data_IF_312421292228
#
_entry.id   IF_312421292228
#
_cell.length_a   1.000
_cell.length_b   1.000
_cell.length_c   1.000
_cell.angle_alpha   90.00
_cell.angle_beta   90.00
_cell.angle_gamma   90.00
#
_symmetry.space_group_name_H-M   'P 1'
#
loop_
_entity.id
_entity.type
_entity.pdbx_description
1 polymer ?
#
# COMPACT_ATOMS: atom_id res chain seq x y z
N UNK A 1 23.04 -33.10 -24.95
CA UNK A 1 21.30 -33.15 -25.17
C UNK A 1 20.57 -31.95 -24.94
N UNK A 2 20.99 -30.96 -23.51
CA UNK A 2 20.56 -30.33 -23.10
C UNK A 2 20.79 -28.93 -23.75
N UNK A 3 21.60 -28.74 -24.42
CA UNK A 3 22.09 -27.14 -25.09
C UNK A 3 21.12 -27.02 -26.06
N UNK A 4 21.04 -28.16 -27.17
CA UNK A 4 20.05 -28.16 -28.66
C UNK A 4 18.35 -28.14 -28.28
N UNK A 5 17.96 -28.34 -26.63
CA UNK A 5 16.78 -28.88 -26.19
C UNK A 5 16.32 -27.38 -26.05
N UNK A 6 17.46 -26.69 -24.97
CA UNK A 6 17.30 -25.40 -24.65
C UNK A 6 17.33 -24.44 -25.77
N UNK A 7 18.37 -24.43 -26.54
CA UNK A 7 17.87 -23.75 -28.38
C UNK A 7 16.87 -23.42 -28.64
N UNK A 8 16.24 -24.74 -28.89
CA UNK A 8 14.50 -24.72 -29.33
C UNK A 8 13.32 -24.27 -28.64
N UNK A 9 13.37 -24.30 -27.30
CA UNK A 9 13.11 -23.67 -26.17
C UNK A 9 12.89 -22.30 -26.41
N UNK A 10 14.06 -21.91 -26.48
CA UNK A 10 14.45 -20.18 -26.67
C UNK A 10 13.61 -19.61 -27.62
N UNK A 11 13.86 -20.48 -28.55
CA UNK A 11 13.00 -20.21 -30.14
C UNK A 11 11.54 -20.15 -29.99
N UNK A 12 11.05 -20.99 -29.59
CA UNK A 12 9.89 -21.10 -29.19
C UNK A 12 9.40 -20.13 -28.21
N UNK A 13 9.94 -19.93 -27.38
CA UNK A 13 9.95 -18.13 -26.50
C UNK A 13 9.72 -16.82 -27.24
N UNK A 14 10.89 -16.83 -27.94
CA UNK A 14 10.95 -16.06 -28.91
C UNK A 14 9.46 -15.63 -29.61
N UNK A 15 8.97 -17.08 -30.19
CA UNK A 15 8.10 -16.85 -30.72
C UNK A 15 6.87 -16.07 -30.05
N UNK A 16 6.76 -16.60 -29.29
CA UNK A 16 5.43 -15.94 -27.57
C UNK A 16 5.81 -14.36 -27.54
N UNK A 17 7.30 -14.17 -27.50
CA UNK A 17 7.59 -12.63 -26.98
C UNK A 17 7.41 -11.21 -28.74
N UNK A 18 7.25 -12.23 -29.71
CA UNK A 18 6.81 -11.58 -30.89
C UNK A 18 5.32 -11.86 -31.18
N UNK A 19 4.16 -12.48 -30.22
CA UNK A 19 3.25 -12.39 -30.61
C UNK A 19 2.72 -11.17 -29.62
N UNK A 20 3.38 -11.00 -28.15
CA UNK A 20 3.28 -10.18 -27.19
C UNK A 20 3.59 -8.44 -28.01
N UNK A 21 4.62 -8.53 -28.63
CA UNK A 21 4.90 -7.53 -29.29
C UNK A 21 3.69 -6.82 -30.10
N UNK A 22 3.23 -7.91 -30.93
CA UNK A 22 1.87 -7.82 -31.92
C UNK A 22 1.23 -6.77 -31.57
N UNK A 23 0.27 -7.71 -30.42
CA UNK A 23 -0.29 -7.53 -29.32
C UNK A 23 -0.71 -5.89 -29.13
N UNK A 24 0.74 -5.74 -28.23
CA UNK A 24 1.51 -4.18 -27.90
C UNK A 24 0.87 -3.30 -29.12
N UNK A 25 1.38 -3.37 -30.10
CA UNK A 25 1.76 -1.87 -31.21
C UNK A 25 0.02 -1.81 -31.73
N UNK A 26 -1.23 -3.39 -31.71
CA UNK A 26 -2.08 -3.48 -31.40
C UNK A 26 -2.89 -2.41 -30.52
N UNK A 27 -2.81 -2.71 -29.55
CA UNK A 27 -3.52 -1.83 -28.01
C UNK A 27 -3.16 0.07 -28.11
N UNK A 28 -1.77 0.07 -28.72
CA UNK A 28 -1.26 1.19 -28.85
C UNK A 28 -1.80 2.00 -30.00
N UNK A 29 -2.24 1.40 -31.20
CA UNK A 29 -2.95 2.41 -32.50
C UNK A 29 -4.38 2.07 -32.12
N UNK A 30 -5.11 1.25 -31.47
CA UNK A 30 -6.19 0.94 -31.86
C UNK A 30 -6.96 1.37 -30.28
N UNK A 31 -6.60 2.81 -29.60
CA UNK A 31 -6.44 3.09 -28.38
C UNK A 31 -8.18 4.05 -28.77
N UNK A 32 -9.11 4.45 -29.82
CA UNK A 32 -9.84 5.20 -29.74
C UNK A 32 -11.41 4.73 -29.77
N UNK A 33 -12.24 5.36 -29.42
CA UNK A 33 -13.73 5.18 -29.21
C UNK A 33 -14.74 4.39 -30.28
N UNK A 34 -14.83 3.00 -30.25
CA UNK A 34 -14.56 2.29 -31.46
C UNK A 34 -14.06 0.92 -31.58
N UNK A 35 -12.79 0.89 -30.85
CA UNK A 35 -12.26 -0.26 -31.39
C UNK A 35 -12.09 -1.18 -30.30
N UNK A 36 -13.48 -1.26 -29.30
CA UNK A 36 -13.62 -1.83 -28.09
C UNK A 36 -13.37 -3.36 -28.17
N UNK A 37 -14.32 -3.49 -29.60
CA UNK A 37 -14.35 -5.36 -29.57
C UNK A 37 -13.17 -5.98 -30.36
N UNK A 38 -12.42 -5.16 -30.85
CA UNK A 38 -11.53 -5.97 -31.27
C UNK A 38 -10.08 -5.39 -30.01
N UNK A 39 -10.00 -4.48 -29.61
CA UNK A 39 -8.85 -4.75 -28.57
C UNK A 39 -9.74 -5.65 -27.22
N UNK A 40 -10.96 -5.76 -27.04
CA UNK A 40 -11.28 -7.29 -26.43
C UNK A 40 -11.46 -8.52 -27.03
N UNK A 41 -11.19 -8.78 -28.30
CA UNK A 41 -10.73 -9.81 -28.93
C UNK A 41 -9.37 -10.43 -28.73
N UNK A 42 -8.71 -8.97 -29.15
CA UNK A 42 -6.78 -9.09 -28.49
C UNK A 42 -6.65 -9.39 -27.04
N UNK A 43 -7.38 -8.91 -26.43
CA UNK A 43 -6.91 -9.86 -24.96
C UNK A 43 -7.45 -10.42 -25.02
N UNK A 44 -8.38 -11.73 -25.43
CA UNK A 44 -8.62 -13.07 -24.94
C UNK A 44 -7.71 -13.80 -25.70
N UNK A 45 -7.52 -13.14 -26.97
CA UNK A 45 -5.23 -13.34 -27.62
C UNK A 45 -4.25 -13.39 -26.24
N UNK A 46 -4.35 -12.21 -25.48
CA UNK A 46 -2.95 -12.44 -24.48
C UNK A 46 -3.28 -12.99 -23.67
N UNK A 47 -4.47 -13.71 -22.81
CA UNK A 47 -4.77 -14.43 -21.24
C UNK A 47 -3.65 -15.65 -21.80
N UNK A 48 -3.43 -16.20 -22.85
CA UNK A 48 -2.83 -18.32 -22.95
C UNK A 48 -1.56 -17.37 -23.19
N UNK A 49 -1.00 -16.32 -23.86
CA UNK A 49 0.36 -16.19 -23.77
C UNK A 49 1.13 -16.34 -22.40
N UNK A 50 0.94 -16.26 -21.27
CA UNK A 50 1.40 -15.68 -20.03
C UNK A 50 2.11 -17.42 -19.64
N UNK A 51 0.56 -18.16 -19.49
CA UNK A 51 0.70 -19.25 -19.91
C UNK A 51 1.74 -19.99 -20.14
N UNK A 52 1.61 -19.77 -21.50
CA UNK A 52 2.45 -21.03 -22.74
C UNK A 52 4.14 -20.20 -22.26
N UNK A 53 4.53 -18.73 -21.96
CA UNK A 53 5.87 -18.31 -21.57
C UNK A 53 6.21 -18.82 -20.32
N UNK A 54 5.78 -19.08 -19.61
CA UNK A 54 5.68 -19.69 -17.73
C UNK A 54 6.38 -21.38 -18.12
N UNK A 55 5.19 -21.38 -18.85
CA UNK A 55 5.61 -22.93 -19.22
C UNK A 55 6.61 -23.42 -19.93
N UNK A 56 7.07 -22.95 -21.26
CA UNK A 56 8.59 -22.72 -21.73
C UNK A 56 9.65 -22.58 -20.48
N UNK A 57 9.39 -20.91 -19.84
CA UNK A 57 10.53 -20.56 -19.24
C UNK A 57 10.48 -21.58 -18.26
N UNK A 58 9.92 -22.06 -17.64
CA UNK A 58 10.26 -23.62 -16.12
C UNK A 58 10.77 -23.95 -17.07
N UNK A 59 10.63 -25.02 -18.08
CA UNK A 59 11.43 -25.67 -18.97
C UNK A 59 12.58 -25.63 -18.78
N UNK A 60 13.25 -24.26 -19.27
CA UNK A 60 14.77 -23.48 -19.43
C UNK A 60 14.75 -23.40 -18.12
N UNK A 61 14.29 -23.19 -17.33
CA UNK A 61 15.36 -23.08 -15.91
C UNK A 61 15.26 -24.55 -15.66
N UNK A 62 14.78 -25.31 -15.58
CA UNK A 62 14.88 -26.71 -15.19
C UNK A 62 16.11 -27.46 -15.88
N UNK A 63 16.83 -26.86 -17.41
CA UNK A 63 17.92 -27.24 -17.77
C UNK A 63 18.95 -26.23 -17.74
N UNK A 64 18.86 -25.53 -17.13
CA UNK A 64 20.20 -24.48 -16.67
C UNK A 64 20.83 -24.92 -15.77
N UNK A 65 22.18 -24.70 -15.67
CA UNK A 65 23.01 -24.82 -14.77
C UNK A 65 23.26 -24.07 -13.45
N UNK A 66 22.61 -24.15 -12.64
CA UNK A 66 21.93 -22.84 -11.49
C UNK A 66 23.17 -23.18 -10.47
N UNK A 67 24.56 -23.77 -10.61
CA UNK A 67 25.74 -23.05 -10.19
C UNK A 67 26.41 -21.95 -11.09
N UNK A 68 25.57 -21.45 -12.25
CA UNK A 68 26.51 -20.37 -13.01
C UNK A 68 25.11 -19.26 -13.09
N UNK A 69 25.25 -18.33 -12.12
CA UNK A 69 24.77 -17.05 -11.63
C UNK A 69 24.54 -16.46 -12.70
N UNK A 70 25.19 -15.94 -13.63
CA UNK A 70 25.14 -15.39 -15.12
C UNK A 70 24.29 -15.90 -15.55
N UNK A 71 23.60 -16.98 -15.79
CA UNK A 71 22.92 -17.76 -16.78
C UNK A 71 21.65 -17.69 -16.12
N UNK A 72 21.71 -17.73 -14.20
CA UNK A 72 20.49 -17.92 -13.60
C UNK A 72 19.41 -16.23 -14.24
N UNK A 73 20.59 -14.91 -13.55
CA UNK A 73 20.21 -14.14 -13.85
C UNK A 73 19.63 -13.79 -15.10
N UNK A 74 19.95 -14.03 -16.07
CA UNK A 74 20.10 -13.71 -17.73
C UNK A 74 17.89 -14.25 -17.66
N UNK A 75 17.91 -15.53 -17.18
CA UNK A 75 16.13 -16.13 -17.51
C UNK A 75 15.51 -15.34 -16.54
N UNK A 76 16.22 -15.19 -15.22
CA UNK A 76 14.98 -13.88 -14.50
C UNK A 76 14.58 -12.70 -15.10
N UNK A 77 15.77 -12.11 -15.79
CA UNK A 77 15.79 -10.66 -16.14
C UNK A 77 14.92 -10.94 -17.46
N UNK A 78 14.85 -12.06 -18.35
CA UNK A 78 14.30 -12.57 -19.74
C UNK A 78 12.52 -12.62 -18.87
N UNK A 79 12.43 -13.14 -17.78
CA UNK A 79 11.05 -13.29 -17.45
C UNK A 79 10.67 -12.13 -17.10
N UNK A 80 11.48 -10.99 -16.36
CA UNK A 80 10.50 -10.16 -15.27
C UNK A 80 10.63 -9.06 -16.60
N UNK A 81 11.33 -8.72 -18.04
CA UNK A 81 11.09 -8.57 -18.76
C UNK A 81 9.61 -8.26 -19.58
N UNK A 82 9.46 -9.78 -20.07
CA UNK A 82 8.37 -10.40 -20.41
C UNK A 82 6.68 -10.37 -19.39
N UNK A 83 6.97 -10.39 -18.33
CA UNK A 83 5.82 -10.21 -17.46
C UNK A 83 5.37 -8.74 -17.37
N UNK A 84 6.72 -7.70 -17.15
CA UNK A 84 6.29 -6.19 -17.16
C UNK A 84 5.51 -5.75 -18.33
N UNK A 85 6.24 -5.94 -19.68
CA UNK A 85 5.45 -5.79 -20.95
C UNK A 85 3.75 -6.54 -20.95
N UNK A 86 3.53 -7.84 -20.62
CA UNK A 86 2.73 -8.23 -20.63
C UNK A 86 1.54 -7.62 -19.36
N UNK A 87 1.86 -7.63 -18.30
CA UNK A 87 1.02 -7.01 -17.48
C UNK A 87 0.79 -5.25 -17.91
N UNK A 88 1.74 -4.53 -18.51
CA UNK A 88 1.52 -2.97 -18.70
C UNK A 88 0.07 -3.03 -19.69
N UNK A 89 0.64 -4.09 -20.74
CA UNK A 89 -0.44 -3.99 -22.01
C UNK A 89 -1.82 -4.10 -21.72
N UNK A 90 -2.03 -5.49 -21.12
CA UNK A 90 -3.33 -5.92 -20.01
C UNK A 90 -4.18 -4.76 -19.59
N UNK A 91 -3.46 -3.69 -18.63
CA UNK A 91 -3.86 -2.65 -17.91
C UNK A 91 -4.41 -2.05 -18.80
N UNK A 92 -3.31 -1.34 -19.43
CA UNK A 92 -4.00 -0.67 -20.61
C UNK A 92 -5.21 -0.83 -22.08
N UNK A 93 -5.07 -2.22 -21.87
CA UNK A 93 -6.09 -2.47 -22.66
C UNK A 93 -6.96 -2.67 -21.98
N UNK A 94 -7.39 -3.02 -20.74
CA UNK A 94 -8.35 -3.10 -19.30
C UNK A 94 -8.63 -1.54 -19.25
N UNK A 95 -8.15 -0.93 -19.02
CA UNK A 95 -8.21 0.42 -18.70
C UNK A 95 -9.21 1.17 -19.73
N UNK A 96 -8.63 1.05 -20.94
CA UNK A 96 -9.46 1.46 -22.00
C UNK A 96 -10.89 1.05 -22.22
N UNK A 97 -10.86 -0.31 -22.35
CA UNK A 97 -12.55 -1.15 -21.73
C UNK A 97 -12.90 -0.27 -21.12
N UNK A 98 -12.70 -0.14 -19.68
CA UNK A 98 -13.73 0.14 -18.71
C UNK A 98 -13.66 1.47 -18.29
N UNK A 99 -13.11 2.10 -18.97
CA UNK A 99 -13.51 3.67 -19.10
C UNK A 99 -14.44 4.05 -20.62
N UNK A 100 -14.36 3.04 -21.47
CA UNK A 100 -15.31 3.52 -22.62
C UNK A 100 -16.52 2.80 -22.26
N UNK A 101 -16.62 1.52 -21.43
CA UNK A 101 -18.33 1.09 -20.69
C UNK A 101 -18.56 1.87 -20.23
N UNK A 102 -17.73 2.61 -18.83
CA UNK A 102 -18.45 3.63 -18.44
C UNK A 102 -19.08 4.76 -18.53
N UNK A 103 -18.13 5.05 -19.60
CA UNK A 103 -18.64 6.30 -20.52
C UNK A 103 -19.86 6.22 -21.51
N UNK A 104 -19.88 4.92 -22.17
CA UNK A 104 -21.45 4.58 -22.50
C UNK A 104 -22.71 5.20 -22.17
N UNK A 105 -23.30 5.87 -22.83
CA UNK A 105 -24.35 6.43 -21.85
C UNK A 105 -25.14 5.04 -21.69
N UNK A 106 -25.92 4.20 -22.49
CA UNK A 106 -26.66 3.19 -22.15
C UNK A 106 -26.20 2.44 -20.85
N UNK A 107 -24.75 2.23 -20.94
CA UNK A 107 -24.50 1.56 -19.75
C UNK A 107 -24.58 1.80 -17.84
N UNK A 108 -23.85 3.67 -18.58
CA UNK A 108 -23.63 3.96 -17.25
C UNK A 108 -25.12 4.66 -16.77
N UNK A 109 -26.49 4.59 -18.01
CA UNK A 109 -27.55 4.69 -17.35
C UNK A 109 -28.39 3.34 -16.34
N UNK A 110 -27.75 2.51 -17.02
CA UNK A 110 -27.96 1.38 -16.11
C UNK A 110 -27.25 1.27 -14.84
N UNK A 111 -25.76 1.65 -14.57
CA UNK A 111 -25.30 2.05 -13.48
C UNK A 111 -25.49 3.19 -12.51
N UNK A 112 -25.72 4.28 -13.09
CA UNK A 112 -26.82 5.41 -12.38
C UNK A 112 -28.39 4.76 -11.74
N UNK A 113 -29.22 4.09 -12.56
CA UNK A 113 -30.55 3.60 -12.22
C UNK A 113 -30.48 2.47 -10.97
N UNK A 114 -29.18 1.32 -10.91
CA UNK A 114 -28.56 0.35 -9.89
C UNK A 114 -28.20 1.07 -8.97
N UNK A 115 -27.49 2.11 -9.04
CA UNK A 115 -26.71 2.98 -7.68
C UNK A 115 -28.00 3.76 -7.11
N UNK A 116 -28.81 4.10 -7.72
CA UNK A 116 -30.03 5.41 -7.30
C UNK A 116 -30.97 4.25 -6.51
N UNK A 117 -30.86 3.20 -6.73
CA UNK A 117 -31.72 1.96 -5.82
C UNK A 117 -31.16 1.94 -4.39
N UNK A 118 -29.82 2.05 -4.20
CA UNK A 118 -29.33 2.15 -3.46
C UNK A 118 -28.80 3.51 -2.71
N UNK A 119 -29.45 4.72 -3.16
CA UNK A 119 -29.34 6.15 -2.65
C UNK A 119 -28.00 6.44 -3.15
N UNK A 120 -27.13 6.44 -3.81
CA UNK A 120 -25.73 6.37 -4.04
C UNK A 120 -25.58 7.48 -4.99
N UNK A 121 -24.73 8.18 -5.04
CA UNK A 121 -24.36 9.10 -6.20
C UNK A 121 -23.20 8.56 -6.86
N UNK A 122 -23.19 8.65 -8.14
CA UNK A 122 -22.18 8.61 -8.80
C UNK A 122 -21.16 9.87 -9.35
N UNK A 123 -20.39 10.15 -8.32
CA UNK A 123 -19.63 11.94 -9.44
C UNK A 123 -18.25 11.38 -9.69
N UNK A 124 -18.03 11.78 -10.85
CA UNK A 124 -16.74 12.22 -11.53
C UNK A 124 -16.13 12.90 -11.05
N UNK A 125 -14.73 13.24 -10.95
CA UNK A 125 -13.53 14.36 -10.89
C UNK A 125 -13.74 14.65 -12.17
N UNK A 126 -13.49 16.58 -11.89
CA UNK A 126 -12.97 17.32 -13.33
C UNK A 126 -12.03 16.55 -13.97
N UNK A 127 -12.39 16.34 -15.28
CA UNK A 127 -11.06 16.13 -15.99
C UNK A 127 -9.62 16.63 -15.67
N UNK A 128 -8.29 16.22 -15.82
CA UNK A 128 -7.14 16.76 -15.44
C UNK A 128 -7.03 17.54 -14.21
N UNK A 129 -8.11 16.92 -13.34
CA UNK A 129 -7.85 17.91 -11.84
C UNK A 129 -7.59 16.56 -10.84
N UNK A 130 -6.29 15.96 -10.73
CA UNK A 130 -5.92 15.02 -9.81
C UNK A 130 -6.02 15.72 -8.33
N UNK A 131 -6.13 16.71 -8.51
CA UNK A 131 -6.09 17.37 -6.90
C UNK A 131 -7.48 16.95 -6.27
N UNK A 132 -8.20 16.84 -6.78
CA UNK A 132 -9.77 16.38 -6.58
C UNK A 132 -9.47 14.73 -6.02
N UNK A 133 -8.25 14.46 -6.04
CA UNK A 133 -7.95 12.60 -5.74
C UNK A 133 -6.62 12.97 -5.12
N UNK A 134 -6.40 13.90 -4.05
CA UNK A 134 -4.93 13.85 -3.73
C UNK A 134 -4.96 12.78 -2.57
N UNK A 135 -6.11 12.77 -1.78
CA UNK A 135 -6.18 12.09 -0.15
C UNK A 135 -5.64 10.87 -0.78
N UNK A 136 -6.93 10.19 -1.54
CA UNK A 136 -6.64 8.33 -1.78
C UNK A 136 -5.55 8.26 -2.70
N UNK A 137 -4.87 9.06 -3.13
CA UNK A 137 -4.22 8.99 -4.29
C UNK A 137 -2.59 8.89 -3.43
N UNK A 138 -2.09 10.16 -2.38
CA UNK A 138 -1.96 10.47 -1.47
C UNK A 138 -1.62 8.68 -0.53
N UNK A 139 -2.49 7.69 -0.45
CA UNK A 139 -2.78 6.69 0.01
C UNK A 139 -2.36 5.55 -0.37
N UNK A 140 -2.93 5.30 -1.60
CA UNK A 140 -1.86 4.52 -2.48
C UNK A 140 -0.74 4.66 -2.89
N UNK A 141 -0.17 6.00 -2.94
CA UNK A 141 1.37 5.80 -2.90
C UNK A 141 2.33 5.38 -1.35
N UNK A 142 1.46 5.90 -0.77
CA UNK A 142 2.17 5.28 0.97
C UNK A 142 2.14 3.62 0.83
N UNK A 143 0.85 3.02 0.95
CA UNK A 143 0.81 1.65 1.21
C UNK A 143 2.44 0.95 -0.08
N UNK A 144 1.86 1.72 -1.72
CA UNK A 144 2.66 0.77 -2.11
C UNK A 144 4.75 1.31 -2.00
N UNK A 145 4.64 2.66 -1.32
CA UNK A 145 5.45 2.61 -1.28
C UNK A 145 5.97 2.05 -0.47
N UNK A 146 5.79 1.56 1.17
CA UNK A 146 6.02 0.77 1.96
C UNK A 146 6.32 -0.69 1.58
N UNK A 147 4.85 -1.07 0.94
CA UNK A 147 4.82 -2.33 0.54
C UNK A 147 6.48 -2.68 -0.45
N UNK A 148 6.52 -2.05 -1.34
CA UNK A 148 7.69 -2.51 -2.39
C UNK A 148 9.01 -2.13 -1.86
N UNK A 149 8.95 -1.85 -0.31
CA UNK A 149 10.29 -1.78 0.44
C UNK A 149 10.48 -3.12 1.41
N UNK A 150 9.45 -3.24 2.03
CA UNK A 150 9.22 -4.39 2.63
C UNK A 150 8.90 -6.28 1.73
N UNK A 151 8.69 -5.67 0.69
CA UNK A 151 8.82 -7.16 -0.50
C UNK A 151 10.05 -7.61 -0.77
N UNK A 152 10.37 -6.60 -1.14
CA UNK A 152 11.81 -6.46 -1.88
C UNK A 152 11.90 -6.97 -2.76
N UNK A 153 12.34 -8.44 -3.30
CA UNK A 153 12.39 -9.41 -4.26
C UNK A 153 11.63 -10.51 -4.15
N UNK A 154 10.62 -10.25 -3.26
CA UNK A 154 10.03 -11.75 -2.69
C UNK A 154 8.79 -11.52 -3.59
N UNK A 155 8.40 -12.59 -3.92
CA UNK A 155 7.03 -13.43 -4.80
C UNK A 155 6.26 -13.57 -3.60
N UNK A 156 4.86 -12.60 -3.63
CA UNK A 156 3.28 -12.99 -3.20
C UNK A 156 2.64 -13.96 -4.17
N UNK A 157 1.86 -15.48 -3.83
CA UNK A 157 1.16 -15.34 -4.50
C UNK A 157 0.00 -14.84 -4.12
N UNK A 158 -1.11 -14.85 -4.89
CA UNK A 158 -2.14 -13.70 -5.08
C UNK A 158 -3.20 -13.57 -3.51
N UNK A 159 -3.24 -15.04 -2.40
CA UNK A 159 -3.95 -15.65 -1.89
C UNK A 159 -3.24 -14.41 -0.29
N UNK A 160 -1.70 -14.77 -0.74
CA UNK A 160 -0.89 -14.23 0.40
C UNK A 160 -1.00 -12.56 -0.05
N UNK A 161 -0.94 -12.02 -0.84
CA UNK A 161 -0.86 -10.31 -1.32
C UNK A 161 -2.28 -10.31 -0.69
N UNK A 162 -3.31 -10.88 -1.20
CA UNK A 162 -4.70 -10.26 -0.65
C UNK A 162 -4.48 -10.17 0.53
N UNK A 163 -3.92 -11.31 1.39
CA UNK A 163 -4.09 -11.37 2.90
C UNK A 163 -3.35 -10.50 3.36
N UNK A 164 -1.91 -10.21 3.01
CA UNK A 164 -1.28 -9.50 3.54
C UNK A 164 -1.82 -7.81 4.01
N UNK A 165 -2.30 -7.34 2.52
CA UNK A 165 -2.99 -6.05 1.88
C UNK A 165 -4.65 -5.71 2.73
N UNK A 166 -5.46 -6.57 3.18
CA UNK A 166 -6.11 -6.84 3.92
C UNK A 166 -5.50 -6.57 5.91
N UNK A 167 -4.25 -7.33 5.81
CA UNK A 167 -4.11 -7.13 7.44
C UNK A 167 -3.49 -5.36 7.22
N UNK A 168 -2.90 -4.93 6.11
CA UNK A 168 -1.88 -3.37 5.58
C UNK A 168 -3.22 -2.79 5.69
N UNK A 169 -4.36 -2.69 5.47
CA UNK A 169 -5.89 -2.04 5.42
C UNK A 169 -6.21 -1.81 6.88
N UNK A 170 -6.24 -2.77 7.60
CA UNK A 170 -6.18 -2.73 9.01
C UNK A 170 -5.57 -2.02 10.05
N UNK A 171 -4.26 -2.15 9.61
CA UNK A 171 -2.90 -1.03 10.38
C UNK A 171 -3.39 0.07 10.06
N UNK A 172 -3.30 0.69 8.95
CA UNK A 172 -3.69 1.82 8.31
C UNK A 172 -4.88 2.65 9.22
N UNK A 173 -5.96 1.96 9.02
CA UNK A 173 -7.47 2.28 9.52
C UNK A 173 -7.27 2.40 11.20
N UNK A 174 -6.31 1.58 11.76
CA UNK A 174 -6.22 1.87 13.25
C UNK A 174 -5.55 3.40 13.87
N UNK A 175 -4.81 3.90 12.50
CA UNK A 175 -4.21 5.32 12.96
C UNK A 175 -5.37 6.12 13.91
N UNK A 176 -4.26 6.64 14.72
CA UNK A 176 -5.23 7.93 15.91
C UNK A 176 -5.37 9.32 14.49
N UNK A 177 -6.19 9.81 14.89
CA UNK A 177 -6.75 10.91 14.37
C UNK A 177 -7.07 11.97 15.22
N UNK A 178 -7.88 12.01 16.29
CA UNK A 178 -7.97 12.90 17.16
C UNK A 178 -8.39 12.10 18.66
N UNK A 179 -8.60 13.10 19.62
CA UNK A 179 -9.27 12.48 20.71
C UNK A 179 -10.70 11.89 20.41
N UNK A 180 -10.94 11.17 20.92
CA UNK A 180 -12.43 10.28 20.50
C UNK A 180 -13.24 11.18 21.90
N UNK A 181 -12.95 11.62 23.13
CA UNK A 181 -13.67 11.90 24.03
C UNK A 181 -12.92 13.54 24.54
N UNK A 182 -13.86 14.24 24.77
CA UNK A 182 -13.58 14.72 26.05
C UNK A 182 -12.91 15.00 27.26
N UNK A 183 -13.07 13.65 27.94
CA UNK A 183 -13.14 12.96 29.19
C UNK A 183 -11.49 13.09 29.13
N UNK A 184 -10.17 14.05 30.19
CA UNK A 184 -9.47 13.65 30.90
C UNK A 184 -8.89 12.37 31.45
N UNK A 185 -9.82 11.30 31.56
CA UNK A 185 -9.34 9.99 31.99
C UNK A 185 -9.30 9.06 30.30
N UNK A 186 -9.95 9.73 29.39
CA UNK A 186 -10.23 8.77 28.22
C UNK A 186 -8.93 8.91 27.39
N UNK A 187 -8.18 7.73 27.28
CA UNK A 187 -6.72 7.76 26.43
C UNK A 187 -6.89 7.28 24.81
N UNK A 188 -8.46 7.17 24.18
CA UNK A 188 -8.79 6.53 23.25
C UNK A 188 -8.77 7.61 22.04
N UNK A 189 -7.95 7.08 21.05
CA UNK A 189 -8.28 7.89 19.95
C UNK A 189 -9.27 7.69 18.87
N UNK A 190 -10.16 8.42 18.50
CA UNK A 190 -10.83 8.36 17.51
C UNK A 190 -9.62 7.82 15.93
N UNK A 191 -10.50 6.85 15.03
CA UNK A 191 -9.84 6.54 14.19
C UNK A 191 -10.71 6.25 12.95
N UNK A 192 -10.06 6.17 12.14
CA UNK A 192 -11.10 5.34 10.78
C UNK A 192 -11.55 4.32 10.76
N UNK A 193 -11.25 3.61 11.74
CA UNK A 193 -11.72 2.04 11.84
C UNK A 193 -13.07 1.72 12.63
N UNK A 194 -13.34 3.40 13.53
CA UNK A 194 -15.06 3.82 13.91
C UNK A 194 -15.52 4.36 13.02
N UNK A 195 -15.48 4.69 11.82
CA UNK A 195 -16.02 5.16 11.27
C UNK A 195 -16.48 4.30 10.27
N UNK A 196 -15.71 3.28 10.10
CA UNK A 196 -16.11 1.52 9.03
C UNK A 196 -16.74 1.08 10.20
N UNK A 197 -16.52 0.91 11.21
CA UNK A 197 -17.08 -1.02 11.75
C UNK A 197 -17.43 -0.18 13.63
N UNK A 198 -17.30 1.04 13.62
CA UNK A 198 -17.81 1.84 14.78
C UNK A 198 -17.23 1.37 16.20
N UNK A 199 -16.03 0.70 16.15
CA UNK A 199 -14.77 0.28 16.88
C UNK A 199 -14.13 0.46 17.26
N UNK A 200 -12.33 0.99 17.15
CA UNK A 200 -11.25 0.45 17.13
C UNK A 200 -10.81 -1.24 16.37
N UNK A 201 -10.07 -0.97 15.36
CA UNK A 201 -9.36 -2.02 14.88
C UNK A 201 -8.55 -2.95 15.85
N UNK A 202 -8.51 -3.83 15.86
CA UNK A 202 -7.78 -4.88 17.10
C UNK A 202 -7.16 -5.71 16.02
N UNK A 203 -6.13 -6.40 16.47
CA UNK A 203 -5.37 -7.48 15.82
C UNK A 203 -5.22 -8.63 16.84
N UNK A 204 -5.40 -10.03 16.51
CA UNK A 204 -4.49 -10.75 17.94
C UNK A 204 -3.22 -10.72 17.93
N UNK A 205 -2.87 -11.09 19.43
CA UNK A 205 -1.47 -11.04 19.64
C UNK A 205 -1.04 -12.18 18.87
N UNK A 206 0.24 -11.43 18.09
CA UNK A 206 1.27 -12.19 17.01
C UNK A 206 2.73 -12.15 17.44
N UNK A 207 3.36 -13.75 17.47
CA UNK A 207 5.15 -13.53 17.99
C UNK A 207 5.77 -12.38 17.00
N UNK A 208 6.83 -11.66 17.38
CA UNK A 208 7.02 -10.96 17.41
C UNK A 208 8.67 -11.57 15.79
N UNK A 209 8.55 -11.53 14.31
CA UNK A 209 9.28 -12.46 13.50
C UNK A 209 10.15 -10.94 13.11
N UNK A 210 10.40 -9.90 13.38
CA UNK A 210 11.11 -9.05 12.97
C UNK A 210 12.62 -9.03 12.64
N UNK A 211 13.59 -10.02 13.61
CA UNK A 211 14.53 -10.75 13.84
C UNK A 211 14.70 -11.88 12.63
N UNK A 212 13.50 -13.17 12.65
CA UNK A 212 13.70 -14.14 12.25
C UNK A 212 13.60 -13.70 10.41
N UNK A 213 14.94 -14.67 10.01
CA UNK A 213 15.31 -15.17 8.51
C UNK A 213 13.71 -15.44 7.96
N UNK A 214 13.71 -14.81 6.76
CA UNK A 214 12.23 -15.06 6.04
C UNK A 214 12.21 -16.71 5.61
N UNK A 215 13.92 -17.31 5.00
CA UNK A 215 13.61 -18.80 5.20
C UNK A 215 13.36 -19.56 5.95
N UNK A 216 12.85 -18.99 7.24
CA UNK A 216 12.90 -19.74 8.44
C UNK A 216 11.42 -19.62 9.17
N UNK A 217 10.72 -19.05 8.37
CA UNK A 217 8.98 -18.90 8.68
C UNK A 217 8.43 -19.55 7.54
N UNK A 218 7.27 -20.30 8.62
CA UNK A 218 5.84 -20.88 7.93
C UNK A 218 5.67 -19.85 7.24
N UNK A 219 4.38 -20.42 5.99
CA UNK A 219 3.96 -19.01 5.30
C UNK A 219 2.56 -17.99 6.05
N UNK A 220 2.73 -18.28 7.36
CA UNK A 220 2.04 -17.81 8.26
C UNK A 220 2.39 -16.74 8.58
N UNK A 221 3.64 -16.90 9.48
CA UNK A 221 4.44 -15.84 10.16
C UNK A 221 5.62 -15.44 9.24
N UNK A 222 5.61 -15.75 7.93
CA UNK A 222 6.07 -14.83 6.80
C UNK A 222 5.31 -13.68 6.46
N UNK A 223 3.78 -14.03 6.47
CA UNK A 223 2.52 -12.82 6.29
C UNK A 223 2.86 -12.09 7.36
N UNK A 224 2.96 -12.29 8.41
CA UNK A 224 2.84 -11.29 9.94
C UNK A 224 4.54 -11.00 9.74
N UNK A 225 4.92 -11.42 9.64
CA UNK A 225 6.38 -10.72 8.96
C UNK A 225 6.24 -9.26 8.47
N UNK A 226 5.93 -9.56 7.41
CA UNK A 226 5.54 -8.51 6.41
C UNK A 226 4.94 -7.07 7.14
N UNK A 227 3.65 -7.70 7.79
CA UNK A 227 2.78 -7.13 8.14
C UNK A 227 3.23 -6.33 9.59
N UNK A 228 4.42 -6.68 10.43
CA UNK A 228 5.60 -5.84 10.96
C UNK A 228 6.81 -5.26 10.62
N UNK A 229 7.16 -5.69 9.09
CA UNK A 229 8.03 -4.81 9.07
C UNK A 229 7.67 -3.44 8.59
N UNK A 230 6.11 -3.62 7.56
CA UNK A 230 5.09 -2.67 7.11
C UNK A 230 4.77 -1.66 7.71
N UNK A 231 4.30 -2.02 9.34
CA UNK A 231 3.67 -1.47 10.31
C UNK A 231 5.43 -0.43 10.73
N UNK A 232 6.34 -1.39 11.20
CA UNK A 232 7.13 -0.50 11.22
C UNK A 232 7.99 0.65 10.71
N UNK A 233 7.86 0.60 9.58
CA UNK A 233 8.10 1.62 8.47
C UNK A 233 7.24 2.83 8.33
N UNK A 234 5.97 2.16 8.42
CA UNK A 234 4.84 3.06 7.89
C UNK A 234 4.17 3.82 9.45
N UNK A 235 4.21 3.27 10.83
CA UNK A 235 3.88 4.41 11.67
C UNK A 235 5.05 5.25 12.10
N UNK A 236 6.01 5.13 12.00
CA UNK A 236 7.24 6.01 12.11
C UNK A 236 7.03 7.72 10.99
N UNK A 237 6.92 6.93 9.80
CA UNK A 237 6.31 8.11 8.60
C UNK A 237 4.97 9.00 9.10
N UNK A 238 3.85 8.11 9.39
CA UNK A 238 3.03 8.74 9.71
C UNK A 238 3.07 9.91 11.68
N UNK A 239 3.96 9.41 12.13
CA UNK A 239 4.47 9.95 13.52
C UNK A 239 5.10 10.86 13.05
N UNK A 240 6.03 11.03 11.95
CA UNK A 240 6.75 12.39 11.56
C UNK A 240 5.74 13.06 11.10
N UNK A 241 4.91 12.60 10.23
CA UNK A 241 4.09 13.23 9.58
C UNK A 241 2.91 14.51 10.11
N UNK A 242 2.87 13.55 11.52
CA UNK A 242 2.11 14.68 12.57
C UNK A 242 2.65 15.49 13.22
N UNK A 243 4.08 15.73 12.98
CA UNK A 243 4.91 16.43 13.97
C UNK A 243 5.50 17.67 12.80
N UNK A 244 4.77 17.42 11.55
CA UNK A 244 5.35 18.38 10.20
C UNK A 244 4.64 19.64 10.73
N UNK A 245 5.86 20.64 10.73
CA UNK A 245 5.33 21.93 11.08
C UNK A 245 4.75 23.07 9.67
N UNK A 246 3.29 23.39 9.89
CA UNK A 246 3.25 23.88 8.77
C UNK A 246 4.37 25.03 8.71
N UNK A 247 4.54 25.52 7.42
CA UNK A 247 6.01 26.91 6.77
C UNK A 247 6.16 27.95 7.88
N UNK A 248 7.16 28.34 7.85
CA UNK A 248 7.44 29.05 8.79
C UNK A 248 6.74 30.73 9.13
N UNK A 249 5.23 30.94 8.25
CA UNK A 249 4.92 31.85 8.78
C UNK A 249 3.50 31.92 9.69
N UNK A 250 3.36 31.00 10.69
CA UNK A 250 2.84 30.90 11.76
C UNK A 250 3.25 29.95 12.61
N UNK A 251 3.10 30.64 14.08
CA UNK A 251 3.23 29.72 15.29
C UNK A 251 2.76 28.71 15.53
N UNK A 252 3.41 27.43 15.03
CA UNK A 252 2.64 26.28 15.81
C UNK A 252 2.41 26.26 17.30
N UNK A 253 1.01 25.72 17.56
CA UNK A 253 0.75 25.38 19.21
C UNK A 253 1.66 24.50 19.90
N UNK A 254 2.34 25.24 20.79
CA UNK A 254 2.85 24.51 21.65
C UNK A 254 2.20 23.66 22.17
N UNK A 255 2.58 22.45 22.97
CA UNK A 255 2.09 21.37 23.54
C UNK A 255 1.61 21.78 25.17
N UNK A 256 0.69 21.61 25.41
CA UNK A 256 0.02 21.73 26.27
C UNK A 256 -0.66 20.85 27.45
N UNK A 257 -0.77 21.15 28.86
CA UNK A 257 -1.66 20.18 29.79
C UNK A 257 -2.73 20.03 28.98
N UNK A 258 -3.43 18.74 28.95
CA UNK A 258 -4.48 18.21 28.75
C UNK A 258 -4.50 17.75 27.49
N UNK A 259 -3.56 18.11 26.85
CA UNK A 259 -3.60 17.50 25.07
C UNK A 259 -3.17 15.82 25.20
N UNK A 260 -3.70 15.01 24.62
CA UNK A 260 -3.80 13.87 24.06
C UNK A 260 -2.74 13.50 22.67
N UNK A 261 -1.59 12.57 23.66
CA UNK A 261 -0.19 12.72 22.46
C UNK A 261 0.04 11.00 22.35
N UNK A 262 0.36 11.16 21.09
CA UNK A 262 1.06 9.77 20.92
C UNK A 262 2.24 9.67 20.83
N UNK A 263 2.82 8.83 21.72
CA UNK A 263 4.22 8.93 22.85
C UNK A 263 5.14 7.75 21.81
N UNK A 264 5.76 8.13 20.68
CA UNK A 264 6.70 6.98 19.77
C UNK A 264 7.56 6.48 20.27
N UNK A 265 7.52 5.08 20.45
CA UNK A 265 7.96 3.70 20.75
C UNK A 265 8.16 3.11 19.42
N UNK A 266 9.11 2.54 19.21
CA UNK A 266 9.40 1.74 17.85
C UNK A 266 9.49 0.31 17.98
N UNK A 267 9.01 -0.25 19.22
CA UNK A 267 9.05 -1.62 19.39
C UNK A 267 8.15 -2.09 19.78
N UNK A 268 6.39 -1.43 19.64
CA UNK A 268 4.68 -1.45 19.43
C UNK A 268 4.68 -2.61 18.45
N UNK A 269 3.98 -3.57 19.03
CA UNK A 269 3.29 -4.57 17.57
C UNK A 269 2.26 -3.71 16.74
N UNK A 270 2.11 -4.02 15.22
CA UNK A 270 1.43 -3.70 14.52
C UNK A 270 -0.44 -2.91 15.29
N UNK A 271 -0.87 -2.09 14.73
CA UNK A 271 -1.66 -1.13 15.28
C UNK A 271 -1.90 -0.93 16.69
N UNK A 272 -0.88 -0.81 17.88
CA UNK A 272 -0.83 -0.74 19.11
C UNK A 272 0.16 0.81 19.38
N UNK A 273 -0.77 1.45 19.27
CA UNK A 273 -0.54 3.16 19.84
C UNK A 273 -0.38 3.41 21.10
N UNK A 274 0.99 3.86 21.47
CA UNK A 274 0.88 4.36 23.05
C UNK A 274 0.52 5.45 23.39
N UNK A 275 -0.81 6.03 23.94
CA UNK A 275 -1.65 6.57 24.20
C UNK A 275 -1.07 7.36 25.20
N UNK A 276 -0.73 8.52 25.60
CA UNK A 276 -0.85 9.73 26.48
C UNK A 276 -1.77 10.62 26.66
N UNK A 277 -1.85 11.35 28.00
CA UNK A 277 -2.37 12.92 28.54
C UNK A 277 -1.39 13.59 28.89
N UNK A 278 -0.82 14.62 28.17
CA UNK A 278 0.26 15.60 28.57
C UNK A 278 -0.70 16.48 30.37
N UNK A 279 -0.12 16.36 31.59
CA UNK A 279 -0.20 16.64 33.00
C UNK A 279 0.78 17.90 32.89
N UNK A 280 1.92 18.16 32.81
CA UNK A 280 2.62 19.49 32.85
C UNK A 280 3.92 19.60 31.66
N UNK A 281 4.22 20.43 31.42
CA UNK A 281 5.21 21.48 30.59
C UNK A 281 5.96 21.96 31.33
N UNK A 282 7.06 22.00 30.39
CA UNK A 282 8.36 22.35 31.38
C UNK A 282 9.09 23.35 30.16
N UNK A 283 8.76 24.57 29.80
CA UNK A 283 9.42 25.33 28.67
C UNK A 283 10.70 25.87 29.11
N UNK A 284 11.60 26.00 27.83
CA UNK A 284 13.39 26.17 28.20
C UNK A 284 13.56 27.76 29.07
N UNK A 285 14.03 28.23 30.54
CA UNK A 285 14.54 29.32 30.76
C UNK A 285 14.53 30.33 29.63
N UNK A 286 15.53 30.01 28.42
CA UNK A 286 16.08 30.66 27.91
C UNK A 286 15.14 31.93 26.47
N UNK A 287 14.54 30.71 25.60
CA UNK A 287 13.17 30.83 24.99
C UNK A 287 11.71 30.80 25.27
N UNK A 288 11.87 30.44 26.25
CA UNK A 288 10.14 29.91 26.82
C UNK A 288 9.59 28.82 25.76
N UNK A 289 10.48 28.24 25.13
CA UNK A 289 9.91 26.95 24.32
C UNK A 289 9.59 25.42 24.88
N UNK A 290 8.42 25.08 25.23
CA UNK A 290 8.37 23.91 25.16
C UNK A 290 9.34 22.27 25.08
N UNK A 291 10.28 21.93 25.61
CA UNK A 291 10.67 20.92 25.19
C UNK A 291 10.80 19.97 26.39
N UNK A 292 10.34 19.59 27.08
CA UNK A 292 9.58 18.46 27.91
C UNK A 292 8.42 18.50 28.43
N UNK A 293 7.91 17.36 28.70
CA UNK A 293 6.78 17.22 29.32
C UNK A 293 6.43 15.84 30.04
N UNK A 294 5.55 15.53 31.10
CA UNK A 294 5.01 14.95 31.92
C UNK A 294 3.83 14.40 31.12
N UNK A 295 3.59 12.82 31.11
CA UNK A 295 2.60 12.10 30.29
C UNK A 295 2.20 11.42 31.07
N UNK A 296 1.01 11.22 31.35
CA UNK A 296 0.10 10.00 31.85
C UNK A 296 0.09 8.75 31.14
N UNK A 297 0.46 7.82 31.21
CA UNK A 297 0.12 6.84 30.53
C UNK A 297 0.07 5.38 31.20
N UNK A 298 -0.95 4.47 30.98
CA UNK A 298 -1.14 3.77 31.53
C UNK A 298 -1.14 3.58 33.30
N UNK A 299 -1.77 4.83 33.73
CA UNK A 299 -1.65 4.60 34.93
C UNK A 299 0.00 5.62 35.82
N UNK A 300 0.53 5.70 34.98
CA UNK A 300 1.62 6.42 35.49
C UNK A 300 2.40 7.48 34.89
N UNK A 301 2.71 8.38 35.33
CA UNK A 301 3.72 9.92 34.80
C UNK A 301 5.04 9.18 34.16
N UNK A 302 4.88 9.57 32.74
CA UNK A 302 6.23 9.64 32.27
C UNK A 302 6.80 10.60 31.77
N UNK A 303 8.31 11.55 31.97
CA UNK A 303 9.01 12.25 31.80
C UNK A 303 9.32 12.23 29.84
N UNK A 304 8.63 12.89 29.19
CA UNK A 304 8.80 12.71 27.83
C UNK A 304 9.78 14.30 26.90
N UNK A 305 10.73 13.88 26.29
CA UNK A 305 11.11 14.99 25.17
C UNK A 305 10.33 15.35 24.01
N UNK A 306 9.47 16.49 23.75
CA UNK A 306 8.15 17.17 22.67
C UNK A 306 8.43 16.24 21.93
N UNK A 307 9.79 15.42 20.89
CA UNK A 307 9.84 15.78 19.92
C UNK A 307 9.85 14.07 19.92
N UNK A 308 9.50 13.65 20.98
CA UNK A 308 8.84 12.06 21.08
C UNK A 308 7.36 11.69 21.38
N UNK A 309 6.82 13.12 21.47
CA UNK A 309 5.67 13.34 21.29
C UNK A 309 4.64 13.64 20.16
N UNK A 310 3.73 12.96 19.75
CA UNK A 310 2.94 13.34 18.85
C UNK A 310 1.54 14.23 19.36
N UNK A 311 1.28 15.08 19.38
CA UNK A 311 -0.13 16.09 19.53
C UNK A 311 -1.21 15.45 18.28
N UNK A 312 -2.08 14.58 18.89
CA UNK A 312 -3.64 14.63 18.09
C UNK A 312 -3.68 16.02 17.49
N UNK A 313 -4.17 16.56 16.32
CA UNK A 313 -5.36 17.44 16.20
C UNK A 313 -6.49 17.49 16.83
N UNK A 314 -7.19 18.75 17.31
CA UNK A 314 -7.90 18.93 17.86
C UNK A 314 -8.72 19.73 17.12
N UNK A 315 -10.12 20.09 17.32
CA UNK A 315 -11.32 20.59 15.92
C UNK A 315 -11.10 21.97 16.43
N UNK A 316 -9.93 22.67 16.48
CA UNK A 316 -9.91 23.89 16.60
C UNK A 316 -8.92 24.78 15.96
N UNK A 317 -8.30 23.69 14.69
CA UNK A 317 -7.54 24.48 13.83
C UNK A 317 -7.44 24.41 12.34
#
# INVERSE_FOLDING_TARGET
MSDEQTKALRRSRGDVKRNLTRIIKFVDTHNKPGDEIAVQQRIHELEPLLDKFNDIQNQIETLIDFDNDDAVEKEDSEREEFESKYYETLAMATNFRLYNFIRSKSNFDVIQTSLANDSISWIFIPANSPNWGGLWEAGVKSVKFHLKRVLGNANLVFEDLCSVLCQIESILNSRPLSPLSNDPNDMTPLTPGHFLIGRPLTTIPSDNHLDTPMKRLNRFEYQEKICQDFWQRWHQEYLSYLQQRKKWTQSTRQIRPGDLVVIRDQNLPPMRWKMGRVEEVYPSPSDGVVRVASVRCAGKIVKRACNRLCVLPLDDE
#
